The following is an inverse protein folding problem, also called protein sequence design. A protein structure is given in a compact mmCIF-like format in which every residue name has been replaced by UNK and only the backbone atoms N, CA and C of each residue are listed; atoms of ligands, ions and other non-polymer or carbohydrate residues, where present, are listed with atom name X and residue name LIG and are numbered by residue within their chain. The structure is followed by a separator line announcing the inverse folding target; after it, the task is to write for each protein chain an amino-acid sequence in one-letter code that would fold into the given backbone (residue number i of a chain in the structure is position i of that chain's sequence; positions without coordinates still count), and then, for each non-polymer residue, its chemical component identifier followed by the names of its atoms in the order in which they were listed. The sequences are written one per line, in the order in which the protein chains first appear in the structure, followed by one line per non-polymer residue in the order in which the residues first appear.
data_IF_384336305489
#
_entry.id   IF_384336305489
#
_cell.length_a   1.000
_cell.length_b   1.000
_cell.length_c   1.000
_cell.angle_alpha   90.00
_cell.angle_beta   90.00
_cell.angle_gamma   90.00
#
_symmetry.space_group_name_H-M   'P 1'
#
loop_
_entity.id
_entity.type
_entity.pdbx_description
1 polymer ?
#
# COMPACT_ATOMS: atom_id res chain seq x y z
N UNK A 1 -13.59 10.51 -1.51
CA UNK A 1 -13.59 11.17 -2.19
C UNK A 1 -13.55 9.98 -3.87
N UNK A 2 -12.07 9.45 -3.67
CA UNK A 2 -11.85 7.92 -4.12
C UNK A 2 -13.52 6.98 -4.34
N UNK A 3 -13.46 6.92 -3.68
CA UNK A 3 -15.26 5.47 -3.48
C UNK A 3 -15.84 6.86 -3.50
N UNK A 4 -17.20 6.17 -4.21
CA UNK A 4 -18.21 7.01 -5.08
C UNK A 4 -19.73 7.06 -3.80
N UNK A 5 -19.49 5.84 -3.16
CA UNK A 5 -20.43 5.62 -1.71
C UNK A 5 -19.58 6.81 -0.49
N UNK A 6 -20.62 7.07 0.26
CA UNK A 6 -20.26 7.93 1.68
C UNK A 6 -19.74 6.92 2.60
N UNK A 7 -20.40 5.88 3.15
CA UNK A 7 -19.97 5.00 3.86
C UNK A 7 -18.46 4.41 3.80
N UNK A 8 -18.52 3.82 2.25
CA UNK A 8 -17.72 3.25 1.62
C UNK A 8 -16.56 4.12 1.63
N UNK A 9 -16.27 5.29 1.81
CA UNK A 9 -15.25 6.33 1.90
C UNK A 9 -14.77 6.24 3.42
N UNK A 10 -15.83 6.28 4.01
CA UNK A 10 -15.54 6.90 5.75
C UNK A 10 -14.57 5.27 5.89
N UNK A 11 -14.85 4.29 5.96
CA UNK A 11 -14.73 2.54 5.96
C UNK A 11 -13.22 2.97 5.95
N UNK A 12 -12.66 3.16 4.28
CA UNK A 12 -11.82 3.45 3.44
C UNK A 12 -10.45 4.20 4.48
N UNK A 13 -11.34 5.55 4.63
CA UNK A 13 -10.11 6.36 5.17
C UNK A 13 -9.95 5.82 7.14
N UNK A 14 -11.02 5.21 7.50
CA UNK A 14 -10.27 4.24 8.77
C UNK A 14 -9.27 3.16 8.37
N UNK A 15 -9.63 2.76 7.82
CA UNK A 15 -8.70 1.44 7.31
C UNK A 15 -7.06 1.78 6.68
N UNK A 16 -7.48 3.09 6.39
CA UNK A 16 -5.60 3.02 5.84
C UNK A 16 -5.07 3.70 7.11
N UNK A 17 -5.71 3.89 8.45
CA UNK A 17 -4.76 4.20 9.03
C UNK A 17 -4.73 2.93 9.97
N UNK A 18 -6.13 2.36 10.45
CA UNK A 18 -6.21 1.00 10.78
C UNK A 18 -5.27 0.35 10.72
N UNK A 19 -4.80 -0.02 9.21
CA UNK A 19 -3.93 -1.52 8.37
C UNK A 19 -2.35 -1.23 9.08
N UNK A 20 -2.08 0.22 9.87
CA UNK A 20 -0.50 -0.37 10.19
C UNK A 20 -0.86 -0.77 11.32
N UNK A 21 -1.81 -1.00 12.30
CA UNK A 21 -1.58 -1.78 13.64
C UNK A 21 -1.41 -3.11 13.02
N UNK A 22 -1.86 -3.73 12.15
CA UNK A 22 -1.74 -4.80 11.16
C UNK A 22 -0.31 -5.09 10.63
N UNK A 23 0.19 -4.12 10.27
CA UNK A 23 1.64 -4.01 10.38
C UNK A 23 2.63 -5.27 10.69
N UNK A 24 2.87 -5.39 12.14
CA UNK A 24 3.81 -6.47 12.84
C UNK A 24 3.06 -8.25 12.93
N UNK A 25 1.82 -8.26 12.77
CA UNK A 25 1.14 -9.48 12.23
C UNK A 25 1.37 -9.47 10.91
N UNK A 26 1.28 -9.04 9.67
CA UNK A 26 1.77 -8.76 8.20
C UNK A 26 2.84 -9.38 8.04
N UNK A 27 3.51 -8.88 9.11
CA UNK A 27 5.94 -9.03 8.81
C UNK A 27 5.84 -10.72 8.96
N UNK A 28 6.18 -10.93 7.54
CA UNK A 28 6.31 -12.94 7.35
C UNK A 28 7.62 -12.94 7.08
N UNK A 29 8.68 -11.62 7.29
CA UNK A 29 10.26 -12.04 6.81
C UNK A 29 11.15 -12.57 8.11
N UNK A 30 11.95 -13.75 7.71
CA UNK A 30 12.90 -14.10 8.77
C UNK A 30 13.84 -13.27 9.21
N UNK A 31 14.18 -12.36 8.63
CA UNK A 31 15.03 -11.20 9.23
C UNK A 31 14.86 -10.22 9.61
N UNK A 32 14.80 -9.36 10.07
CA UNK A 32 13.76 -8.01 10.87
C UNK A 32 14.44 -6.81 9.81
N UNK A 33 15.55 -6.63 8.83
CA UNK A 33 15.86 -5.62 8.26
C UNK A 33 15.41 -5.47 6.58
N UNK A 34 15.19 -4.99 5.79
CA UNK A 34 15.11 -5.07 4.36
C UNK A 34 15.76 -4.91 3.40
N UNK A 35 17.40 -4.88 4.11
CA UNK A 35 18.59 -4.95 3.62
C UNK A 35 18.72 -6.31 2.70
N UNK A 36 18.62 -7.16 2.87
CA UNK A 36 18.21 -8.68 2.56
C UNK A 36 17.32 -9.02 1.37
N UNK A 37 16.17 -7.62 1.14
CA UNK A 37 15.08 -8.03 0.74
C UNK A 37 14.69 -7.05 -0.73
N UNK A 38 15.75 -6.88 -1.51
CA UNK A 38 16.09 -6.05 -3.16
C UNK A 38 14.32 -5.68 -3.20
N UNK A 39 13.61 -6.51 -3.44
CA UNK A 39 12.43 -6.15 -3.99
C UNK A 39 11.47 -5.71 -2.80
N UNK A 40 11.39 -6.29 -2.19
CA UNK A 40 11.18 -4.94 -0.63
C UNK A 40 11.13 -4.02 -0.71
N UNK A 41 12.22 -3.73 -0.68
CA UNK A 41 13.15 -2.83 -0.97
C UNK A 41 12.27 -1.44 -1.69
N UNK A 42 12.08 -1.95 -3.31
CA UNK A 42 11.75 -1.37 -4.11
C UNK A 42 9.88 -1.04 -4.11
N UNK A 43 9.71 -2.37 -3.46
CA UNK A 43 7.83 -2.24 -2.76
C UNK A 43 7.25 -1.07 -2.20
N UNK A 44 8.48 -0.55 -1.38
CA UNK A 44 8.62 0.16 -0.23
C UNK A 44 8.94 1.39 -0.82
N UNK A 45 9.83 2.29 -1.58
CA UNK A 45 9.73 2.56 -2.27
C UNK A 45 8.37 3.26 -2.83
N UNK A 46 7.90 2.45 -4.05
CA UNK A 46 6.61 2.52 -4.65
C UNK A 46 5.48 2.94 -3.53
N UNK A 47 5.67 2.75 -2.34
CA UNK A 47 4.48 2.94 -1.54
C UNK A 47 4.65 4.20 -1.02
N UNK A 48 6.15 4.73 -0.70
CA UNK A 48 6.33 5.82 -0.31
C UNK A 48 6.05 7.26 -1.75
N UNK A 49 5.71 6.63 -3.02
CA UNK A 49 5.77 7.39 -4.12
C UNK A 49 3.91 7.55 -3.81
N UNK A 50 3.26 6.27 -3.89
CA UNK A 50 1.62 6.41 -3.74
C UNK A 50 1.25 7.32 -2.41
N UNK A 51 1.65 6.99 -1.52
CA UNK A 51 1.09 7.41 -0.66
C UNK A 51 1.66 9.29 -1.07
N UNK A 52 2.59 10.15 -1.65
CA UNK A 52 2.97 11.27 -2.22
C UNK A 52 1.87 11.68 -2.91
N UNK A 53 0.98 10.64 -4.12
CA UNK A 53 0.44 11.01 -4.97
C UNK A 53 -1.05 10.87 -4.62
N UNK A 54 -1.25 10.19 -3.72
CA UNK A 54 -2.49 10.22 -3.16
C UNK A 54 -2.70 11.93 -2.54
N UNK A 55 -1.58 12.06 -1.49
CA UNK A 55 -1.61 13.36 -1.10
C UNK A 55 -1.81 14.34 -2.43
N UNK A 56 -1.11 15.01 -3.48
CA UNK A 56 -1.10 15.30 -4.12
C UNK A 56 -2.69 15.13 -4.90
N UNK A 57 -3.22 14.02 -5.53
CA UNK A 57 -4.62 14.01 -5.50
C UNK A 57 -5.81 14.64 -5.16
N UNK A 58 -5.24 14.58 -3.18
CA UNK A 58 -6.25 15.16 -2.27
C UNK A 58 -6.56 16.30 -2.94
N UNK A 59 -5.62 17.24 -3.16
CA UNK A 59 -5.88 18.83 -3.31
C UNK A 59 -6.10 18.97 -4.76
N UNK A 60 -6.68 18.29 -6.20
CA UNK A 60 -7.35 18.74 -7.07
C UNK A 60 -8.47 18.59 -7.43
N UNK A 61 -9.20 19.37 -8.14
CA UNK A 61 -10.29 19.23 -8.76
C UNK A 61 -11.35 17.82 -8.48
N UNK A 62 -12.67 18.02 -8.32
CA UNK A 62 -12.75 16.35 -8.24
C UNK A 62 -13.77 16.37 -9.61
N UNK A 63 -12.73 15.92 -10.74
CA UNK A 63 -12.95 15.93 -12.42
C UNK A 63 -12.34 15.01 -12.51
N UNK A 64 -12.70 14.49 -13.78
CA UNK A 64 -11.75 13.61 -14.94
C UNK A 64 -10.29 14.22 -15.02
N UNK A 65 -9.30 13.79 -15.32
CA UNK A 65 -8.89 12.37 -14.67
C UNK A 65 -8.39 11.94 -13.46
N UNK A 66 -8.61 13.29 -12.21
CA UNK A 66 -7.91 13.08 -11.17
C UNK A 66 -8.97 11.77 -10.15
N UNK A 67 -10.45 11.58 -10.75
CA UNK A 67 -10.99 10.71 -9.85
C UNK A 67 -10.73 9.18 -10.23
N UNK A 68 -10.57 8.91 -11.37
CA UNK A 68 -9.72 7.40 -12.03
C UNK A 68 -8.99 7.56 -11.37
N UNK A 69 -7.64 8.51 -11.52
CA UNK A 69 -6.18 8.23 -10.78
C UNK A 69 -6.27 7.85 -9.50
N UNK A 70 -7.32 8.96 -8.48
CA UNK A 70 -7.40 8.80 -7.34
C UNK A 70 -7.72 7.16 -6.66
N UNK A 71 -8.51 6.58 -7.42
CA UNK A 71 -9.42 5.77 -7.39
C UNK A 71 -8.41 4.33 -7.31
N UNK A 72 -7.49 4.47 -8.89
CA UNK A 72 -6.00 3.51 -8.96
C UNK A 72 -5.18 3.77 -7.86
N UNK A 73 -4.57 4.52 -7.38
CA UNK A 73 -4.15 4.74 -6.73
C UNK A 73 -4.34 4.61 -4.99
N UNK A 74 -5.56 4.35 -4.56
CA UNK A 74 -6.30 3.79 -3.58
C UNK A 74 -6.14 2.41 -3.63
N UNK A 75 -6.61 1.90 -4.53
CA UNK A 75 -6.97 0.39 -5.01
C UNK A 75 -5.03 -0.01 -4.81
N UNK A 76 -4.05 0.31 -5.49
CA UNK A 76 -2.58 0.13 -5.49
C UNK A 76 -1.73 0.11 -3.66
N UNK A 77 -2.52 0.90 -3.38
CA UNK A 77 -2.38 1.54 -1.65
C UNK A 77 -2.51 0.24 -0.59
N UNK A 78 -3.69 -0.27 -1.21
CA UNK A 78 -4.11 -1.31 -0.29
C UNK A 78 -3.53 -2.59 -0.59
N UNK A 79 -3.43 -3.00 -1.87
CA UNK A 79 -3.02 -3.64 -2.38
C UNK A 79 -1.46 -3.94 -1.96
N UNK A 80 -0.57 -3.19 -1.70
CA UNK A 80 0.90 -3.09 -0.79
C UNK A 80 1.06 -4.01 0.03
N UNK A 81 -0.36 -3.75 1.05
CA UNK A 81 0.27 -4.40 2.39
C UNK A 81 -0.40 -5.64 2.35
N UNK A 82 -0.62 -6.47 1.12
CA UNK A 82 -1.31 -8.24 0.75
C UNK A 82 0.04 -8.32 -0.20
N UNK A 83 0.52 -7.77 -0.89
CA UNK A 83 1.66 -8.05 -1.90
C UNK A 83 2.84 -8.07 -0.85
N UNK A 84 2.97 -6.59 -0.44
CA UNK A 84 4.72 -6.99 0.41
C UNK A 84 5.07 -8.19 0.94
N UNK A 85 3.98 -8.58 2.06
CA UNK A 85 4.51 -10.24 2.74
C UNK A 85 4.65 -11.29 1.79
N UNK A 86 3.57 -11.90 0.78
CA UNK A 86 3.34 -11.99 0.12
C UNK A 86 5.43 -12.38 -0.53
N UNK A 87 5.71 -11.56 -1.15
CA UNK A 87 7.25 -11.27 -1.32
C UNK A 87 7.91 -11.67 -0.43
N UNK A 88 8.19 -11.32 0.43
CA UNK A 88 8.92 -11.50 1.48
C UNK A 88 8.97 -12.91 1.85
N UNK A 89 7.67 -13.72 1.88
CA UNK A 89 7.43 -15.11 2.12
C UNK A 89 8.17 -16.17 0.94
N UNK A 90 8.07 -15.87 -0.43
CA UNK A 90 8.54 -15.96 -1.88
C UNK A 90 9.93 -15.69 -1.63
N UNK A 91 10.66 -14.78 -1.27
CA UNK A 91 12.29 -14.63 -1.24
C UNK A 91 12.58 -15.34 -0.44
N UNK A 92 12.16 -15.53 1.18
CA UNK A 92 12.43 -16.67 2.32
C UNK A 92 12.56 -17.86 1.85
N UNK A 93 11.23 -18.11 0.79
CA UNK A 93 11.80 -19.67 0.39
C UNK A 93 13.03 -20.40 -0.80
N UNK A 94 13.25 -18.95 -1.36
CA UNK A 94 14.28 -19.05 -2.31
C UNK A 94 15.74 -18.71 -1.64
N UNK A 95 16.12 -18.18 -0.09
CA UNK A 95 16.77 -18.03 0.64
C UNK A 95 17.16 -19.12 1.29
N UNK A 96 16.31 -20.42 1.73
CA UNK A 96 16.30 -21.54 1.95
C UNK A 96 16.73 -22.69 1.65
N UNK A 97 16.81 -22.65 0.29
CA UNK A 97 16.92 -23.73 -1.10
C UNK A 97 18.52 -23.41 -1.30
#
# INVERSE_FOLDING_TARGET
RSIPNKLGGVIALVMSIAILFFLPILHMSKNQGLQFYPINQILFWYMLIIVILLTWIGARPVEDPYILTGQLLTVIYFLYYIINPMVSKIWDSYLAN
#
